data_IF_976257416820
#
_entry.id   IF_976257416820
#
_cell.length_a   1.000
_cell.length_b   1.000
_cell.length_c   1.000
_cell.angle_alpha   90.00
_cell.angle_beta   90.00
_cell.angle_gamma   90.00
#
_symmetry.space_group_name_H-M   'P 1'
#
loop_
_entity.id
_entity.type
_entity.pdbx_description
1 polymer ?
#
# COMPACT_ATOMS: atom_id res chain seq x y z
N UNK A 1 16.80 -6.40 12.46
CA UNK A 1 15.77 -6.79 11.43
C UNK A 1 16.20 -7.01 9.84
N UNK A 2 16.58 -7.22 8.92
CA UNK A 2 16.64 -7.04 7.89
C UNK A 2 15.72 -6.14 7.19
N UNK A 3 16.51 -4.88 6.32
CA UNK A 3 14.88 -4.15 5.87
C UNK A 3 14.31 -4.53 4.72
N UNK A 4 13.39 -4.06 4.90
CA UNK A 4 12.24 -4.79 3.50
C UNK A 4 12.69 -4.13 1.90
N UNK A 5 12.35 -4.34 1.39
CA UNK A 5 12.29 -4.50 -0.28
C UNK A 5 12.23 -2.67 -0.63
N UNK A 6 11.08 -2.38 -0.05
CA UNK A 6 10.80 -0.69 -0.49
C UNK A 6 12.19 0.21 0.08
N UNK A 7 12.68 -0.41 1.65
CA UNK A 7 14.11 0.14 2.61
C UNK A 7 15.43 -0.04 1.72
N UNK A 8 15.16 -0.98 0.92
CA UNK A 8 16.50 -1.12 0.42
C UNK A 8 16.38 -0.23 -1.00
N UNK A 9 15.67 -0.67 -1.82
CA UNK A 9 15.33 0.46 -2.87
C UNK A 9 15.31 1.78 -2.85
N UNK A 10 14.84 2.64 -1.22
CA UNK A 10 15.35 4.06 -1.01
C UNK A 10 16.13 4.25 -0.95
N UNK A 11 16.98 3.22 -0.10
CA UNK A 11 18.66 3.72 0.39
C UNK A 11 19.65 3.81 -1.04
N UNK A 12 19.05 2.80 -2.08
CA UNK A 12 19.41 2.44 -3.69
C UNK A 12 19.44 3.27 -4.59
N UNK A 13 17.92 3.89 -4.72
CA UNK A 13 17.83 5.10 -5.55
C UNK A 13 17.59 6.39 -5.09
N UNK A 14 17.72 6.87 -3.77
CA UNK A 14 17.56 7.87 -3.45
C UNK A 14 16.02 8.12 -3.94
N UNK A 15 14.91 7.43 -4.08
CA UNK A 15 13.56 8.27 -4.05
C UNK A 15 12.90 6.68 -3.63
N UNK A 16 11.65 7.80 -2.95
CA UNK A 16 10.60 6.66 -2.18
C UNK A 16 9.86 5.87 -3.09
N UNK A 17 10.25 4.61 -3.17
CA UNK A 17 9.43 3.37 -3.87
C UNK A 17 7.91 3.97 -3.92
N UNK A 18 7.28 4.31 -2.58
CA UNK A 18 5.60 4.68 -2.80
C UNK A 18 5.57 6.14 -3.77
N UNK A 19 6.51 7.38 -3.81
CA UNK A 19 6.08 8.18 -4.40
C UNK A 19 5.72 8.02 -6.10
N UNK A 20 4.17 8.28 -6.14
CA UNK A 20 4.69 8.77 -7.63
C UNK A 20 5.84 9.57 -8.36
N UNK A 21 6.02 9.26 -9.21
CA UNK A 21 7.02 9.75 -9.95
C UNK A 21 6.56 11.16 -10.67
N UNK A 22 5.14 10.64 -11.49
CA UNK A 22 4.21 11.90 -11.93
C UNK A 22 3.86 13.27 -10.88
N UNK A 23 3.15 12.28 -9.68
CA UNK A 23 2.56 13.73 -8.59
C UNK A 23 3.74 14.06 -7.81
N UNK A 24 5.04 13.77 -7.64
CA UNK A 24 5.92 13.47 -7.06
C UNK A 24 5.79 13.55 -5.17
N UNK A 25 5.52 14.76 -4.24
CA UNK A 25 4.87 14.41 -3.19
C UNK A 25 3.10 14.39 -2.93
N UNK A 26 2.70 15.00 -3.97
CA UNK A 26 1.38 15.06 -3.53
C UNK A 26 0.45 13.62 -4.21
N UNK A 27 1.06 12.25 -4.20
CA UNK A 27 0.67 11.16 -4.24
C UNK A 27 1.35 10.49 -3.63
N UNK A 28 1.18 9.62 -2.53
CA UNK A 28 2.09 8.75 -1.76
C UNK A 28 1.46 6.80 -1.71
N UNK A 29 1.81 6.44 -2.29
CA UNK A 29 1.38 4.84 -2.36
C UNK A 29 1.81 4.42 -0.61
N UNK A 30 0.83 3.92 0.18
CA UNK A 30 0.92 3.37 0.82
C UNK A 30 1.67 1.82 1.88
N UNK A 31 1.57 0.97 0.78
CA UNK A 31 1.87 -0.07 0.66
C UNK A 31 1.71 -0.99 -1.03
N UNK A 32 2.69 -1.50 -1.26
CA UNK A 32 2.21 -2.84 -2.31
C UNK A 32 2.51 -3.68 -1.28
N UNK A 33 1.11 -4.83 -2.42
CA UNK A 33 0.70 -6.18 -2.33
C UNK A 33 0.97 -7.23 -3.08
N UNK A 34 1.52 -8.17 -2.89
CA UNK A 34 1.60 -9.08 -3.87
C UNK A 34 0.42 -10.40 -4.51
N UNK A 35 0.29 -10.44 -5.40
CA UNK A 35 -0.83 -10.70 -6.15
C UNK A 35 -1.14 -11.04 -7.16
N UNK A 36 -2.13 -12.42 -7.77
CA UNK A 36 -2.23 -12.95 -8.69
C UNK A 36 -2.52 -11.55 -10.01
N UNK A 37 -4.03 -10.58 -9.36
CA UNK A 37 -4.71 -10.19 -9.82
C UNK A 37 -5.45 -8.89 -9.66
N UNK A 38 -4.95 -7.73 -9.74
CA UNK A 38 -5.40 -6.58 -9.17
C UNK A 38 -6.74 -6.03 -8.52
N UNK A 39 -7.63 -6.76 -9.26
CA UNK A 39 -9.17 -6.90 -9.18
C UNK A 39 -9.35 -7.28 -7.69
N UNK A 40 -8.73 -8.80 -7.95
CA UNK A 40 -8.65 -9.55 -6.38
C UNK A 40 -8.26 -8.96 -5.69
N UNK A 41 -7.30 -8.46 -5.65
CA UNK A 41 -6.12 -7.92 -4.26
C UNK A 41 -7.05 -6.68 -3.65
N UNK A 42 -7.50 -5.84 -4.80
CA UNK A 42 -8.83 -3.92 -4.41
C UNK A 42 -10.20 -5.33 -4.09
N UNK A 43 -10.66 -6.13 -4.49
CA UNK A 43 -12.08 -6.82 -3.83
C UNK A 43 -11.59 -7.24 -2.53
N UNK A 44 -10.46 -8.02 -2.22
CA UNK A 44 -10.45 -8.42 -0.78
C UNK A 44 -10.13 -6.99 0.13
N UNK A 45 -9.07 -6.18 -0.31
CA UNK A 45 -8.81 -5.24 0.57
C UNK A 45 -10.18 -4.12 0.91
N UNK A 46 -10.95 -3.93 -0.11
CA UNK A 46 -12.59 -3.24 0.17
C UNK A 46 -12.91 -4.08 1.13
N UNK A 47 -13.39 -5.48 1.35
CA UNK A 47 -14.42 -6.22 1.87
C UNK A 47 -13.27 -6.39 3.62
N UNK A 48 -12.38 -6.46 3.25
CA UNK A 48 -11.58 -6.11 4.68
C UNK A 48 -11.68 -4.60 5.20
N UNK A 49 -11.93 -3.57 4.37
CA UNK A 49 -12.31 -1.78 5.19
C UNK A 49 -13.59 -2.30 5.48
N UNK A 50 -14.70 -2.58 4.70
CA UNK A 50 -16.41 -2.51 4.76
C UNK A 50 -16.59 -3.74 6.56
N UNK A 51 -15.76 -4.86 6.26
CA UNK A 51 -15.71 -5.45 8.07
C UNK A 51 -15.44 -4.45 9.10
N UNK A 52 -14.07 -3.60 8.68
CA UNK A 52 -13.52 -2.51 9.66
C UNK A 52 -14.39 -1.35 10.19
N UNK A 53 -15.11 -0.87 8.89
CA UNK A 53 -16.22 -0.03 9.10
C UNK A 53 -17.44 -0.66 10.24
N UNK A 54 -18.19 -1.91 9.90
CA UNK A 54 -19.08 -2.03 10.57
C UNK A 54 -18.94 -2.82 11.81
N UNK A 55 -17.78 -2.96 12.51
CA UNK A 55 -17.35 -3.95 13.44
C UNK A 55 -17.07 -2.07 14.04
N UNK A 56 -16.36 -0.98 13.46
CA UNK A 56 -17.04 0.08 14.47
C UNK A 56 -18.01 1.21 14.97
N UNK A 57 -19.05 0.72 13.77
CA UNK A 57 -20.69 1.69 13.90
C UNK A 57 -21.18 0.72 15.04
N UNK A 58 -21.02 -0.56 15.32
CA UNK A 58 -21.33 -1.54 15.85
C UNK A 58 -21.53 -1.68 17.47
N UNK A 59 -20.70 -0.41 17.93
CA UNK A 59 -20.22 0.30 19.10
C UNK A 59 -21.07 1.77 19.14
#
# INVERSE_FOLDING_TARGET
>A
EKPGFAALIKGFLNTDPYQCILCGNRLRFMSAEKGLHAVTLLSERRDKMAKKRWLQTAI
#
